data_IF_660709625471
#
_entry.id   IF_660709625471
#
_cell.length_a   1.000
_cell.length_b   1.000
_cell.length_c   1.000
_cell.angle_alpha   90.00
_cell.angle_beta   90.00
_cell.angle_gamma   90.00
#
_symmetry.space_group_name_H-M   'P 1'
#
loop_
_entity.id
_entity.type
_entity.pdbx_description
1 polymer ?
#
# COMPACT_ATOMS: atom_id res chain seq x y z
N UNK A 1 -6.36 -0.50 3.10
CA UNK A 1 -6.41 -2.01 2.17
C UNK A 1 -5.01 -2.62 2.69
N UNK A 2 -5.12 -3.65 3.41
CA UNK A 2 -3.62 -4.72 3.44
C UNK A 2 -3.18 -4.58 2.19
N UNK A 3 -1.90 -4.76 2.68
CA UNK A 3 -0.54 -4.54 1.74
C UNK A 3 -0.36 -6.06 0.54
N UNK A 4 -1.09 -6.69 1.11
CA UNK A 4 -1.29 -7.94 0.30
C UNK A 4 -2.06 -7.91 -1.17
N UNK A 5 -3.77 -7.04 -0.72
CA UNK A 5 -4.31 -6.45 -1.68
C UNK A 5 -3.61 -5.75 -2.40
N UNK A 6 -2.97 -4.77 -2.17
CA UNK A 6 -2.40 -3.75 -2.56
C UNK A 6 -1.82 -3.93 -4.15
N UNK A 7 -0.69 -5.10 -3.55
CA UNK A 7 0.19 -5.96 -4.10
C UNK A 7 -0.19 -6.54 -5.43
N UNK A 8 -1.15 -7.14 -5.43
CA UNK A 8 -2.31 -7.84 -6.02
C UNK A 8 -2.79 -6.82 -6.71
N UNK A 9 -3.41 -5.64 -6.79
CA UNK A 9 -4.18 -4.38 -7.56
C UNK A 9 -2.70 -3.85 -8.27
N UNK A 10 -1.68 -3.45 -7.68
CA UNK A 10 -0.82 -2.82 -8.48
C UNK A 10 0.20 -3.75 -9.84
N UNK A 11 -0.21 -5.12 -9.46
CA UNK A 11 0.18 -6.12 -10.73
C UNK A 11 1.64 -6.50 -9.86
N UNK A 12 2.11 -6.13 -8.24
CA UNK A 12 3.62 -7.25 -8.08
C UNK A 12 3.47 -7.48 -7.24
N UNK A 13 4.66 -8.55 -7.04
CA UNK A 13 4.76 -9.32 -5.63
C UNK A 13 4.89 -8.82 -4.44
N UNK A 14 4.43 -9.28 -3.54
CA UNK A 14 3.69 -8.49 -1.99
C UNK A 14 5.89 -8.11 -1.68
N UNK A 15 6.50 -8.51 -1.79
CA UNK A 15 7.86 -8.26 -1.46
C UNK A 15 8.29 -7.77 -2.12
N UNK A 16 7.95 -7.22 -2.95
CA UNK A 16 8.31 -6.13 -4.10
C UNK A 16 7.76 -4.97 -3.84
N UNK A 17 6.91 -5.06 -3.01
CA UNK A 17 6.13 -4.18 -2.76
C UNK A 17 6.60 -3.18 -1.16
N UNK A 18 6.68 -4.23 -0.38
CA UNK A 18 7.71 -4.31 0.85
C UNK A 18 8.88 -3.85 0.63
N UNK A 19 9.65 -3.83 0.11
CA UNK A 19 11.12 -3.55 -0.79
C UNK A 19 11.05 -2.29 -1.08
N UNK A 20 10.08 -1.33 -1.72
CA UNK A 20 9.48 -0.23 -2.02
C UNK A 20 9.25 0.47 -1.11
N UNK A 21 8.33 -0.04 -0.23
CA UNK A 21 7.49 1.41 0.72
C UNK A 21 9.20 1.32 1.86
N UNK A 22 10.06 0.20 2.34
CA UNK A 22 11.41 -0.02 3.14
C UNK A 22 12.05 0.94 2.62
N UNK A 23 11.92 1.42 1.37
CA UNK A 23 13.21 2.44 0.78
C UNK A 23 12.90 3.88 0.92
N UNK A 24 13.90 4.60 1.94
CA UNK A 24 13.73 6.00 2.17
C UNK A 24 13.55 6.65 0.83
N UNK A 25 12.35 7.56 0.95
CA UNK A 25 12.43 8.47 -0.28
C UNK A 25 11.80 7.40 -1.49
N UNK A 26 11.18 6.53 -1.25
CA UNK A 26 11.12 5.41 -2.65
C UNK A 26 9.87 5.03 -3.16
N UNK A 27 8.95 5.05 -2.03
CA UNK A 27 7.84 4.28 -2.52
C UNK A 27 6.31 4.92 -3.53
N UNK A 28 6.62 6.34 -3.57
CA UNK A 28 5.84 7.31 -3.86
C UNK A 28 4.28 7.20 -3.21
N UNK A 29 3.86 6.66 -2.48
CA UNK A 29 2.76 5.64 -1.41
C UNK A 29 2.83 6.00 -0.21
N UNK A 30 2.00 6.40 0.64
CA UNK A 30 1.62 6.93 1.95
C UNK A 30 1.28 5.39 2.32
N UNK A 31 2.22 5.14 3.27
CA UNK A 31 1.79 4.08 4.51
C UNK A 31 1.27 4.27 5.75
N UNK A 32 -0.11 3.84 5.78
CA UNK A 32 -0.68 4.15 7.02
C UNK A 32 -0.46 2.40 7.91
N UNK A 33 0.33 2.81 9.01
CA UNK A 33 -0.12 2.09 10.14
C UNK A 33 -1.17 2.71 11.27
N UNK A 34 -1.85 1.17 11.42
CA UNK A 34 -2.86 0.84 12.86
C UNK A 34 -2.40 -0.05 13.79
N UNK A 35 -2.58 0.92 15.29
CA UNK A 35 -2.04 -0.63 16.21
C UNK A 35 -3.64 -1.16 16.29
N UNK A 36 -3.88 -2.32 15.93
CA UNK A 36 -5.46 -3.25 16.05
C UNK A 36 -5.23 -3.39 17.61
N UNK A 37 -6.10 -3.62 18.24
CA UNK A 37 -6.76 -3.86 19.62
C UNK A 37 -6.17 -5.21 20.30
N UNK A 38 -5.14 -5.79 19.32
CA UNK A 38 -4.43 -6.71 19.84
C UNK A 38 -2.76 -6.52 19.95
N UNK A 39 -2.62 -5.26 19.51
CA UNK A 39 -1.36 -4.90 19.87
C UNK A 39 -0.60 -5.40 18.46
N UNK A 40 -1.15 -5.82 17.57
CA UNK A 40 -0.99 -6.41 16.28
C UNK A 40 -0.84 -4.52 15.18
N UNK A 41 0.44 -4.17 14.79
CA UNK A 41 0.50 -3.25 13.24
C UNK A 41 -0.02 -3.65 12.41
N UNK A 42 -1.13 -3.46 11.71
CA UNK A 42 -1.44 -3.16 10.82
C UNK A 42 -1.07 -2.46 9.54
N UNK A 43 0.06 -3.03 8.78
CA UNK A 43 -0.02 -1.84 7.69
C UNK A 43 -0.81 -1.94 6.54
N UNK A 44 -1.32 -0.69 5.55
CA UNK A 44 -2.40 -0.83 4.62
C UNK A 44 -1.90 0.65 3.77
N UNK A 45 -2.25 0.48 2.61
CA UNK A 45 -1.82 1.35 1.29
C UNK A 45 -3.63 1.99 1.51
N UNK A 46 -3.19 3.27 0.98
CA UNK A 46 -4.80 4.06 0.84
C UNK A 46 -5.19 3.61 -0.73
N UNK A 47 -6.63 3.34 -0.98
CA UNK A 47 -6.74 2.11 -2.53
C UNK A 47 -6.83 3.81 -3.20
N UNK A 48 -6.86 5.32 -2.96
CA UNK A 48 -6.54 5.85 -3.94
C UNK A 48 -5.59 6.04 -4.67
N UNK A 49 -4.34 6.09 -3.68
CA UNK A 49 -2.99 6.32 -4.32
C UNK A 49 -2.57 4.99 -5.51
N UNK A 50 -3.27 3.40 -4.94
CA UNK A 50 -3.38 2.66 -5.42
C UNK A 50 -3.77 3.01 -6.95
N UNK A 51 -4.93 3.19 -7.05
CA UNK A 51 -5.56 3.68 -8.32
C UNK A 51 -4.93 5.06 -9.17
N UNK A 52 -4.38 5.91 -8.69
CA UNK A 52 -3.37 6.55 -9.44
C UNK A 52 -2.56 5.58 -9.90
N UNK A 53 -1.89 5.45 -9.13
CA UNK A 53 -0.74 4.51 -9.63
C UNK A 53 -0.89 3.50 -10.77
N UNK A 54 -2.21 2.38 -10.52
CA UNK A 54 -2.71 1.71 -12.04
C UNK A 54 -3.46 2.96 -12.77
N UNK A 55 -3.02 3.97 -12.78
CA UNK A 55 -3.53 4.84 -13.74
C UNK A 55 -5.59 4.61 -14.16
N UNK A 56 -6.30 3.97 -12.75
CA UNK A 56 -7.26 4.49 -12.62
C UNK A 56 -7.68 5.39 -12.45
N UNK A 57 -8.85 5.98 -12.64
CA UNK A 57 -8.75 7.65 -12.48
C UNK A 57 -9.60 7.54 -11.05
N UNK A 58 -9.24 8.47 -9.69
CA UNK A 58 -10.41 8.06 -8.93
C UNK A 58 -11.63 8.88 -8.97
N UNK A 59 -12.67 7.48 -8.88
CA UNK A 59 -14.01 7.44 -9.46
C UNK A 59 -14.44 8.84 -8.49
N UNK A 60 -15.02 10.16 -8.59
CA UNK A 60 -15.96 11.12 -7.90
C UNK A 60 -16.91 10.38 -7.01
#
# INVERSE_FOLDING_TARGET
>A
MSLGRAAKLLGIHYTTLLRHLDKPGGSGFTVYEEISANGKRLRYLPLDEIRQAVGQEPTP
#
